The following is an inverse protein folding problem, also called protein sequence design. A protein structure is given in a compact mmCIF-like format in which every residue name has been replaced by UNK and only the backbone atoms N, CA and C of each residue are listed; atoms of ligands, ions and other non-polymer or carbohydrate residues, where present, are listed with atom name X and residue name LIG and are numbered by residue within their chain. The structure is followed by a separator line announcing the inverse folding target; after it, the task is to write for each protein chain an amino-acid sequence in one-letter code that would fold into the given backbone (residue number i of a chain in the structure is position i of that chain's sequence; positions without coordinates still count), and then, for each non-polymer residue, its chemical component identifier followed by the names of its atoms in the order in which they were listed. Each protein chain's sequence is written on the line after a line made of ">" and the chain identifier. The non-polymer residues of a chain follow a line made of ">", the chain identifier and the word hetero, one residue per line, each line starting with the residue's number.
data_IF_985186860575
#
_entry.id   IF_985186860575
#
_cell.length_a   1.000
_cell.length_b   1.000
_cell.length_c   1.000
_cell.angle_alpha   90.00
_cell.angle_beta   90.00
_cell.angle_gamma   90.00
#
_symmetry.space_group_name_H-M   'P 1'
#
loop_
_entity.id
_entity.type
_entity.pdbx_description
1 polymer ?
#
# COMPACT_ATOMS: atom_id res chain seq x y z
N UNK A 1 28.07 -62.06 6.10
CA UNK A 1 29.04 -61.42 5.57
C UNK A 1 29.32 -60.21 5.75
N UNK A 2 29.44 -59.42 6.65
CA UNK A 2 29.32 -58.06 6.80
C UNK A 2 30.62 -57.35 5.64
N UNK A 3 30.33 -57.23 4.72
CA UNK A 3 31.15 -56.59 3.88
C UNK A 3 31.89 -54.85 4.17
N UNK A 4 32.96 -55.30 4.48
CA UNK A 4 33.70 -53.75 4.99
C UNK A 4 33.65 -52.27 4.10
N UNK A 5 33.35 -51.23 5.08
CA UNK A 5 33.03 -49.60 4.87
C UNK A 5 34.11 -49.35 3.24
N UNK A 6 35.29 -50.21 3.42
CA UNK A 6 36.35 -49.93 2.01
C UNK A 6 35.35 -50.35 0.69
N UNK A 7 34.95 -51.71 0.69
CA UNK A 7 34.45 -52.48 -0.14
C UNK A 7 33.11 -51.62 -0.85
N UNK A 8 32.21 -51.11 0.22
CA UNK A 8 31.09 -50.28 0.24
C UNK A 8 31.40 -48.77 -0.37
N UNK A 9 32.78 -48.40 -0.07
CA UNK A 9 33.18 -47.61 -0.65
C UNK A 9 33.35 -47.24 -2.28
N UNK A 10 33.86 -48.27 -2.64
CA UNK A 10 34.61 -49.01 -3.84
C UNK A 10 33.23 -49.06 -5.02
N UNK A 11 32.14 -49.86 -4.00
CA UNK A 11 30.78 -50.27 -4.93
C UNK A 11 30.30 -49.32 -5.28
N UNK A 12 30.32 -48.19 -4.83
CA UNK A 12 29.96 -46.89 -4.67
C UNK A 12 30.27 -46.21 -5.62
N UNK A 13 31.44 -46.31 -5.63
CA UNK A 13 32.51 -45.56 -7.07
C UNK A 13 32.10 -46.19 -8.27
N UNK A 14 32.12 -47.55 -8.13
CA UNK A 14 31.81 -48.49 -9.34
C UNK A 14 30.42 -47.87 -10.08
N UNK A 15 29.44 -47.69 -8.83
CA UNK A 15 28.22 -47.49 -9.52
C UNK A 15 28.26 -46.11 -10.09
N UNK A 16 28.91 -45.29 -9.50
CA UNK A 16 28.72 -43.38 -9.81
C UNK A 16 29.65 -44.04 -11.53
N UNK A 17 30.79 -44.38 -11.69
CA UNK A 17 31.72 -44.36 -12.89
C UNK A 17 32.29 -45.81 -13.24
N UNK A 18 31.83 -46.98 -14.36
CA UNK A 18 32.53 -47.54 -14.82
C UNK A 18 33.60 -47.81 -15.45
N UNK A 19 34.82 -47.41 -15.22
CA UNK A 19 35.61 -47.45 -16.46
C UNK A 19 36.00 -48.23 -17.49
N UNK A 20 35.78 -49.35 -17.00
CA UNK A 20 35.72 -51.12 -17.92
C UNK A 20 34.97 -51.11 -18.71
N UNK A 21 33.68 -50.60 -18.35
CA UNK A 21 32.36 -50.47 -19.06
C UNK A 21 31.89 -48.68 -20.01
N UNK A 22 32.45 -48.20 -19.51
CA UNK A 22 32.50 -46.47 -19.83
C UNK A 22 31.05 -45.95 -19.12
N UNK A 23 29.96 -46.80 -18.14
CA UNK A 23 28.89 -46.65 -17.89
C UNK A 23 29.00 -45.76 -16.43
N UNK A 24 27.99 -44.63 -16.47
CA UNK A 24 27.53 -43.81 -15.45
C UNK A 24 26.39 -44.42 -14.48
N UNK A 25 26.04 -44.49 -13.86
CA UNK A 25 25.08 -44.71 -12.55
C UNK A 25 24.60 -46.20 -13.69
N UNK A 26 25.15 -46.79 -13.86
CA UNK A 26 24.62 -48.58 -14.15
C UNK A 26 24.03 -48.56 -15.69
N UNK A 27 24.10 -47.54 -16.38
CA UNK A 27 24.13 -47.01 -17.93
C UNK A 27 25.22 -46.62 -18.95
N UNK A 28 24.81 -47.05 -20.33
CA UNK A 28 25.74 -46.42 -20.89
C UNK A 28 25.11 -44.96 -21.52
N UNK A 29 26.69 -44.45 -21.76
CA UNK A 29 26.43 -42.98 -22.16
C UNK A 29 25.09 -42.65 -23.30
N UNK A 30 24.76 -43.91 -24.17
CA UNK A 30 24.28 -43.65 -25.45
C UNK A 30 23.00 -43.86 -24.92
N UNK A 31 22.82 -44.56 -23.71
CA UNK A 31 21.40 -44.77 -22.84
C UNK A 31 20.89 -43.69 -22.10
N UNK A 32 21.81 -42.59 -21.75
CA UNK A 32 21.39 -41.44 -20.78
C UNK A 32 21.09 -40.57 -22.06
N UNK A 33 21.96 -40.42 -23.41
CA UNK A 33 21.58 -39.73 -24.40
C UNK A 33 19.94 -39.64 -24.86
N UNK A 34 19.76 -40.84 -25.28
CA UNK A 34 18.27 -41.32 -25.53
C UNK A 34 17.51 -40.81 -24.68
N UNK A 35 17.54 -41.68 -23.07
CA UNK A 35 17.03 -40.58 -22.28
C UNK A 35 16.58 -39.01 -22.09
N UNK A 36 17.40 -38.51 -21.96
CA UNK A 36 17.54 -37.22 -21.83
C UNK A 36 16.62 -36.40 -23.45
N UNK A 37 17.44 -36.93 -24.29
CA UNK A 37 16.82 -36.85 -25.29
C UNK A 37 14.76 -36.98 -25.75
N UNK A 38 14.70 -37.93 -25.19
CA UNK A 38 13.09 -38.38 -24.84
C UNK A 38 12.68 -37.49 -24.16
N UNK A 39 13.15 -37.45 -22.63
CA UNK A 39 12.42 -36.28 -21.71
C UNK A 39 12.39 -34.80 -22.41
N UNK A 40 13.72 -34.56 -22.78
CA UNK A 40 13.93 -33.20 -23.61
C UNK A 40 12.89 -32.86 -24.43
N UNK A 41 12.52 -33.76 -25.70
CA UNK A 41 11.29 -33.53 -26.70
C UNK A 41 9.83 -33.42 -25.83
N UNK A 42 9.45 -34.58 -24.39
CA UNK A 42 8.62 -34.50 -24.12
C UNK A 42 8.27 -33.20 -22.95
N UNK A 43 9.04 -32.50 -22.42
CA UNK A 43 9.46 -31.12 -22.07
C UNK A 43 8.81 -30.49 -22.55
N UNK A 44 9.64 -30.31 -23.93
CA UNK A 44 9.38 -29.48 -24.65
C UNK A 44 8.26 -29.01 -25.71
N UNK A 45 7.16 -30.35 -25.57
CA UNK A 45 5.52 -30.40 -25.73
C UNK A 45 5.37 -29.90 -24.74
N UNK A 46 5.25 -30.21 -23.65
CA UNK A 46 3.95 -30.55 -22.39
C UNK A 46 4.47 -28.63 -22.02
N UNK A 47 5.64 -28.05 -22.33
CA UNK A 47 5.73 -26.27 -21.86
C UNK A 47 4.76 -25.95 -23.30
N UNK A 48 5.02 -26.00 -24.48
CA UNK A 48 4.08 -25.74 -25.47
C UNK A 48 2.82 -25.93 -25.51
N UNK A 49 2.29 -26.86 -24.98
CA UNK A 49 0.83 -27.31 -24.15
C UNK A 49 0.42 -25.99 -23.03
N UNK A 50 1.28 -25.53 -22.48
CA UNK A 50 1.55 -24.86 -21.06
C UNK A 50 0.81 -23.24 -21.61
N UNK A 51 1.76 -23.10 -22.43
CA UNK A 51 2.05 -22.11 -23.15
C UNK A 51 1.08 -21.48 -23.63
N UNK A 52 0.43 -22.19 -24.71
CA UNK A 52 -1.09 -22.22 -25.18
C UNK A 52 -2.39 -21.93 -24.43
N UNK A 53 -2.19 -22.36 -23.57
CA UNK A 53 -3.13 -22.56 -22.73
C UNK A 53 -3.08 -21.17 -22.12
N UNK A 54 -1.89 -20.46 -21.58
CA UNK A 54 -1.62 -19.32 -20.92
C UNK A 54 -1.85 -18.26 -22.21
N UNK A 55 -1.54 -18.28 -23.67
CA UNK A 55 -1.99 -17.57 -24.73
C UNK A 55 -3.80 -17.23 -24.91
N UNK A 56 -3.94 -18.41 -24.48
CA UNK A 56 -5.63 -18.52 -24.58
C UNK A 56 -5.93 -18.02 -23.81
N UNK A 57 -5.42 -17.82 -22.35
CA UNK A 57 -6.07 -17.04 -21.19
C UNK A 57 -5.66 -15.68 -21.47
N UNK A 58 -4.81 -15.00 -21.82
CA UNK A 58 -4.46 -13.94 -22.06
C UNK A 58 -4.91 -13.47 -23.29
N UNK A 59 -5.35 -14.13 -24.32
CA UNK A 59 -6.33 -13.61 -25.50
C UNK A 59 -8.00 -13.48 -24.94
N UNK A 60 -8.51 -13.98 -23.98
CA UNK A 60 -9.91 -14.13 -23.51
C UNK A 60 -9.88 -13.13 -22.53
N UNK A 61 -8.56 -12.80 -21.51
CA UNK A 61 -9.37 -11.71 -20.40
C UNK A 61 -9.10 -10.64 -21.25
N UNK A 62 -10.08 -9.42 -20.71
CA UNK A 62 -9.99 -8.17 -20.69
C UNK A 62 -9.06 -7.20 -20.28
N UNK A 63 -7.64 -6.87 -20.63
CA UNK A 63 -6.69 -6.23 -20.68
C UNK A 63 -7.06 -4.96 -19.81
N UNK A 64 -8.30 -4.36 -20.16
CA UNK A 64 -8.84 -3.12 -19.79
C UNK A 64 -9.01 -2.94 -18.01
N UNK A 65 -10.19 -4.13 -17.69
CA UNK A 65 -10.84 -4.47 -16.31
C UNK A 65 -10.78 -5.69 -16.02
N UNK A 66 -10.67 -6.01 -14.93
CA UNK A 66 -10.39 -7.45 -14.19
C UNK A 66 -11.72 -7.76 -13.97
N UNK A 67 -11.70 -9.02 -15.15
CA UNK A 67 -12.80 -10.11 -15.18
C UNK A 67 -14.41 -10.14 -13.86
N UNK A 68 -13.16 -10.45 -12.17
CA UNK A 68 -13.89 -10.53 -11.86
C UNK A 68 -14.18 -9.12 -10.27
N UNK A 69 -15.58 -8.48 -10.09
CA UNK A 69 -15.73 -7.26 -9.72
C UNK A 69 -16.74 -7.10 -8.75
N UNK A 70 -17.36 -6.65 -7.71
CA UNK A 70 -17.78 -6.15 -6.69
C UNK A 70 -18.22 -7.39 -5.87
N UNK A 71 -19.37 -8.63 -6.08
CA UNK A 71 -19.73 -9.27 -4.53
C UNK A 71 -18.95 -10.85 -5.21
N UNK A 72 -17.72 -10.83 -6.09
CA UNK A 72 -17.25 -11.94 -6.58
C UNK A 72 -15.94 -12.05 -6.02
N UNK A 73 -15.47 -10.55 -5.72
CA UNK A 73 -13.86 -10.65 -5.01
C UNK A 73 -13.58 -10.85 -3.78
N UNK A 74 -12.26 -11.22 -3.60
CA UNK A 74 -12.22 -11.52 -2.00
C UNK A 74 -11.64 -10.28 -1.30
N UNK A 75 -11.91 -8.96 -1.85
CA UNK A 75 -11.70 -7.27 -1.52
C UNK A 75 -13.00 -7.47 -1.09
N UNK A 76 -14.19 -7.54 -1.45
CA UNK A 76 -15.19 -7.65 -0.87
C UNK A 76 -15.74 -8.46 0.65
N UNK A 77 -14.95 -7.86 1.91
CA UNK A 77 -15.33 -8.63 2.81
C UNK A 77 -16.56 -8.79 3.66
N UNK A 78 -18.10 -7.73 2.45
CA UNK A 78 -19.16 -8.43 2.67
C UNK A 78 -19.89 -8.52 1.60
N UNK A 79 -20.97 -9.30 1.77
CA UNK A 79 -21.56 -9.75 -0.14
C UNK A 79 -22.43 -8.53 -0.84
N UNK A 80 -22.18 -7.76 0.24
CA UNK A 80 -22.86 -6.38 -0.21
C UNK A 80 -22.20 -5.22 -1.03
N UNK A 81 -21.05 -4.97 -0.43
CA UNK A 81 -20.43 -3.97 -0.83
C UNK A 81 -18.71 -4.08 -0.51
N UNK A 82 -17.59 -4.08 -1.31
CA UNK A 82 -16.06 -3.57 -1.09
C UNK A 82 -16.12 -2.73 -0.09
N UNK A 83 -15.43 -2.54 0.79
CA UNK A 83 -14.79 -1.28 1.72
C UNK A 83 -13.10 -1.41 0.79
N UNK A 84 -12.89 -0.03 0.63
CA UNK A 84 -11.58 0.23 0.15
C UNK A 84 -10.84 0.53 1.24
N UNK A 85 -9.66 -0.06 1.48
CA UNK A 85 -8.53 -0.02 2.10
C UNK A 85 -8.30 1.80 2.05
N UNK A 86 -7.61 2.09 3.67
CA UNK A 86 -7.74 3.80 3.19
C UNK A 86 -5.79 3.68 3.20
N UNK A 87 -5.42 4.32 2.27
CA UNK A 87 -3.87 4.54 2.73
C UNK A 87 -3.66 6.14 3.24
N UNK A 88 -2.13 6.13 2.95
CA UNK A 88 -1.78 7.55 3.78
C UNK A 88 -0.39 7.87 3.04
N UNK A 89 -0.03 9.05 2.75
CA UNK A 89 1.15 9.83 2.46
C UNK A 89 1.80 10.58 3.17
N UNK A 90 2.56 11.09 3.65
CA UNK A 90 3.90 10.15 3.14
C UNK A 90 4.20 8.55 3.75
N UNK A 91 4.96 8.12 2.68
CA UNK A 91 5.44 6.31 3.71
C UNK A 91 7.33 6.49 3.01
N UNK A 92 8.03 6.66 3.91
CA UNK A 92 9.20 6.44 4.54
C UNK A 92 9.62 4.69 4.23
N UNK A 93 9.09 4.02 5.31
CA UNK A 93 9.25 3.21 5.13
C UNK A 93 8.22 2.07 4.77
N UNK A 94 8.48 0.88 4.15
CA UNK A 94 7.00 -0.01 3.85
C UNK A 94 6.52 -0.95 5.37
N UNK A 95 7.04 -0.65 5.95
CA UNK A 95 7.15 -1.66 7.28
C UNK A 95 6.09 -1.03 8.43
N UNK A 96 6.57 0.78 8.86
CA UNK A 96 6.33 1.47 9.66
C UNK A 96 5.32 2.27 9.47
N UNK A 97 3.74 2.62 9.87
CA UNK A 97 2.79 3.98 9.73
C UNK A 97 3.25 4.64 10.86
N UNK A 98 4.63 5.11 11.02
CA UNK A 98 4.78 5.82 12.25
C UNK A 98 5.13 7.49 11.53
N UNK A 99 5.04 8.27 12.00
CA UNK A 99 5.70 9.64 11.28
C UNK A 99 6.58 10.03 12.47
N UNK A 100 7.90 10.23 12.16
CA UNK A 100 8.99 10.78 13.35
C UNK A 100 10.01 11.48 12.61
N UNK A 101 9.58 13.20 12.87
CA UNK A 101 10.49 13.90 12.31
C UNK A 101 11.26 14.66 13.32
N UNK A 102 11.93 15.90 13.51
CA UNK A 102 12.29 16.72 14.42
C UNK A 102 12.15 18.26 13.51
N UNK A 103 10.83 18.96 14.07
CA UNK A 103 10.24 20.26 12.99
C UNK A 103 11.83 21.18 13.00
N UNK A 104 12.50 21.45 13.88
CA UNK A 104 13.53 22.10 14.21
C UNK A 104 15.42 22.48 13.83
N UNK A 105 15.16 21.14 13.13
CA UNK A 105 16.25 20.46 12.85
C UNK A 105 16.78 21.43 11.79
N UNK A 106 17.51 22.12 11.58
CA UNK A 106 18.84 23.44 10.59
C UNK A 106 19.56 22.30 10.56
N UNK A 107 20.59 21.72 9.62
CA UNK A 107 21.69 21.53 9.44
C UNK A 107 22.47 22.86 8.91
N UNK A 108 23.70 22.86 9.14
CA UNK A 108 24.93 23.60 8.56
C UNK A 108 24.80 24.24 6.86
N UNK A 109 24.39 23.12 6.12
CA UNK A 109 23.63 23.12 4.78
C UNK A 109 23.12 23.73 4.37
N UNK A 110 22.08 23.55 5.06
CA UNK A 110 20.09 23.83 4.76
C UNK A 110 19.26 22.37 4.54
N UNK A 111 20.18 21.29 4.37
CA UNK A 111 19.27 20.02 3.90
C UNK A 111 18.71 19.79 5.38
N UNK A 112 17.67 19.47 5.33
CA UNK A 112 16.85 19.22 6.27
C UNK A 112 16.87 17.97 6.40
N UNK A 113 17.17 17.30 7.15
CA UNK A 113 17.71 15.59 7.15
C UNK A 113 16.76 15.45 8.22
N UNK A 114 15.78 16.43 8.84
CA UNK A 114 14.81 15.69 9.88
C UNK A 114 13.22 15.65 9.04
N UNK A 115 12.77 16.25 8.20
CA UNK A 115 11.47 16.05 7.72
C UNK A 115 11.21 16.34 5.92
N UNK A 116 12.65 16.78 5.10
CA UNK A 116 13.19 16.97 3.97
C UNK A 116 12.55 15.56 3.10
N UNK A 117 12.45 14.26 4.05
CA UNK A 117 12.36 13.14 2.74
C UNK A 117 10.50 12.97 2.52
N UNK A 118 9.74 13.27 3.86
CA UNK A 118 8.83 13.11 4.49
C UNK A 118 8.27 14.38 2.74
N UNK A 119 8.81 16.24 2.71
CA UNK A 119 8.35 16.96 1.99
C UNK A 119 8.18 16.24 0.79
N UNK A 120 9.76 15.66 0.41
CA UNK A 120 10.35 15.19 -0.68
C UNK A 120 8.81 14.35 -1.38
N UNK A 121 8.40 13.71 -0.75
CA UNK A 121 7.78 12.17 -1.41
C UNK A 121 6.54 12.61 -1.22
N UNK A 122 6.01 13.46 -0.65
CA UNK A 122 4.46 14.44 -1.20
C UNK A 122 4.69 15.20 -1.92
N UNK A 123 5.79 16.10 -2.14
CA UNK A 123 6.13 16.83 -3.70
C UNK A 123 5.92 15.63 -4.87
N UNK A 124 6.99 14.95 -4.72
CA UNK A 124 6.88 13.81 -5.69
C UNK A 124 5.69 13.19 -6.37
N UNK A 125 4.73 12.98 -4.98
CA UNK A 125 3.23 12.17 -5.18
C UNK A 125 2.09 13.56 -6.07
N UNK A 126 2.45 14.90 -5.30
CA UNK A 126 1.23 15.59 -6.10
C UNK A 126 2.01 16.26 -7.30
N UNK A 127 2.88 16.12 -7.74
CA UNK A 127 3.67 16.17 -9.12
C UNK A 127 2.96 15.57 -10.71
N UNK A 128 3.07 14.35 -9.98
CA UNK A 128 1.80 13.25 -10.83
C UNK A 128 -0.03 14.42 -10.85
N UNK A 129 -0.36 14.54 -10.19
CA UNK A 129 -1.59 15.37 -10.44
C UNK A 129 -1.10 16.95 -10.88
N UNK A 130 0.05 17.28 -10.87
CA UNK A 130 0.12 18.76 -11.56
C UNK A 130 0.52 18.81 -13.15
N UNK A 131 1.56 17.56 -13.51
CA UNK A 131 1.96 17.31 -14.76
C UNK A 131 1.28 16.57 -15.32
N UNK A 132 0.37 15.11 -14.99
CA UNK A 132 -0.46 14.71 -15.81
C UNK A 132 -1.79 15.37 -16.21
N UNK A 133 -2.22 16.65 -15.89
CA UNK A 133 -3.27 17.34 -16.24
C UNK A 133 -2.70 18.06 -17.87
N UNK A 134 -1.57 18.22 -17.88
CA UNK A 134 -0.87 18.86 -19.14
C UNK A 134 -0.47 17.83 -20.28
N UNK A 135 -0.02 16.95 -19.78
CA UNK A 135 0.71 15.72 -20.88
C UNK A 135 -0.38 14.89 -21.45
N UNK A 136 -1.54 14.74 -20.75
CA UNK A 136 -2.17 13.61 -21.74
C UNK A 136 -3.75 13.81 -22.32
N UNK A 137 -4.03 15.04 -21.61
CA UNK A 137 -5.41 15.43 -21.68
C UNK A 137 -6.54 14.80 -21.87
N UNK A 138 -6.41 13.43 -20.64
CA UNK A 138 -7.37 12.48 -20.04
C UNK A 138 -8.40 13.12 -18.67
N UNK A 139 -7.59 13.59 -18.79
CA UNK A 139 -8.49 14.52 -17.40
C UNK A 139 -9.97 15.45 -17.89
N UNK A 140 -10.68 15.60 -17.41
CA UNK A 140 -12.23 16.48 -17.92
C UNK A 140 -12.38 17.25 -16.07
N UNK A 141 -12.94 18.38 -16.78
CA UNK A 141 -13.39 19.20 -15.59
C UNK A 141 -15.01 18.27 -14.90
N UNK A 142 -14.84 17.54 -14.05
CA UNK A 142 -16.37 17.17 -13.24
C UNK A 142 -17.21 17.89 -12.65
N UNK A 143 -16.97 19.01 -12.05
CA UNK A 143 -17.48 19.99 -11.12
C UNK A 143 -19.19 20.24 -11.70
N UNK A 144 -20.05 19.91 -10.83
CA UNK A 144 -21.38 19.90 -11.46
C UNK A 144 -21.85 18.97 -11.74
N UNK A 145 -21.48 18.51 -12.70
CA UNK A 145 -21.70 17.43 -13.72
C UNK A 145 -22.42 16.14 -12.60
N UNK A 146 -23.62 15.58 -13.43
CA UNK A 146 -24.07 13.81 -12.96
C UNK A 146 -22.93 12.78 -13.27
N UNK A 147 -23.47 11.71 -12.39
CA UNK A 147 -21.90 10.81 -12.60
C UNK A 147 -22.80 10.05 -14.01
N UNK A 148 -24.39 9.97 -14.27
CA UNK A 148 -24.60 8.98 -15.83
C UNK A 148 -24.27 10.10 -16.76
N UNK A 149 -23.59 11.12 -16.93
CA UNK A 149 -23.57 12.11 -17.90
C UNK A 149 -22.09 12.39 -18.40
N UNK A 150 -21.00 11.28 -17.60
CA UNK A 150 -19.74 11.16 -16.74
C UNK A 150 -19.83 9.91 -17.79
N UNK A 151 -20.28 9.01 -17.52
CA UNK A 151 -19.88 7.18 -17.72
C UNK A 151 -19.76 7.09 -18.80
N UNK A 152 -20.24 7.41 -19.94
CA UNK A 152 -19.80 7.26 -21.36
C UNK A 152 -18.18 7.68 -21.38
N UNK A 153 -18.06 9.16 -20.77
CA UNK A 153 -16.76 9.16 -20.86
C UNK A 153 -15.31 8.91 -20.24
N UNK A 154 -15.96 8.57 -18.81
CA UNK A 154 -14.92 7.11 -18.19
C UNK A 154 -14.79 5.93 -19.12
N UNK A 155 -15.85 5.46 -19.91
CA UNK A 155 -15.21 4.32 -20.72
C UNK A 155 -14.67 4.33 -21.64
N UNK A 156 -14.47 5.72 -22.30
CA UNK A 156 -13.20 5.97 -23.46
C UNK A 156 -11.81 6.12 -22.58
N UNK A 157 -11.73 6.22 -21.49
CA UNK A 157 -10.08 6.39 -20.80
C UNK A 157 -10.12 7.49 -19.98
N UNK A 158 -11.12 8.91 -20.11
CA UNK A 158 -11.32 9.82 -19.35
C UNK A 158 -11.29 9.64 -18.32
N UNK A 159 -11.02 10.80 -16.97
CA UNK A 159 -10.98 10.56 -15.42
C UNK A 159 -11.07 12.20 -15.28
N UNK A 160 -11.41 12.27 -14.22
CA UNK A 160 -12.23 13.60 -13.50
C UNK A 160 -10.58 14.42 -13.22
N UNK A 161 -10.48 15.64 -13.31
CA UNK A 161 -9.69 16.44 -13.03
C UNK A 161 -9.19 16.29 -11.17
N UNK A 162 -8.23 16.06 -10.80
CA UNK A 162 -7.81 16.55 -9.12
C UNK A 162 -7.53 17.85 -9.31
N UNK A 163 -8.12 18.93 -8.59
CA UNK A 163 -7.50 20.35 -8.32
C UNK A 163 -6.75 20.23 -6.87
N UNK A 164 -5.48 20.23 -6.85
CA UNK A 164 -4.79 20.30 -6.34
C UNK A 164 -4.36 21.45 -5.26
N UNK A 165 -5.31 22.50 -5.46
CA UNK A 165 -5.59 23.96 -4.99
C UNK A 165 -6.74 24.06 -4.16
N UNK A 166 -7.45 22.51 -3.88
CA UNK A 166 -8.11 22.46 -2.97
C UNK A 166 -7.12 21.89 -1.30
N UNK A 167 -6.26 21.86 -1.33
CA UNK A 167 -5.38 21.89 -0.30
C UNK A 167 -5.35 22.87 0.21
N UNK A 168 -5.46 24.47 -0.75
CA UNK A 168 -5.08 25.38 0.41
C UNK A 168 -6.28 26.49 1.13
N UNK A 169 -7.29 25.22 1.46
CA UNK A 169 -8.26 25.84 2.50
C UNK A 169 -7.53 26.73 3.43
N UNK A 170 -8.00 27.74 4.11
CA UNK A 170 -7.71 28.61 4.96
C UNK A 170 -7.18 28.35 6.55
N UNK A 171 -7.88 27.23 6.86
CA UNK A 171 -7.58 26.60 8.30
C UNK A 171 -6.40 25.63 8.66
N UNK A 172 -5.95 24.94 7.39
CA UNK A 172 -4.38 23.73 7.49
C UNK A 172 -3.89 24.11 5.78
N UNK A 173 -3.25 25.00 5.29
CA UNK A 173 -2.76 24.98 4.03
C UNK A 173 -1.65 23.68 3.79
N UNK A 174 -1.96 22.98 3.11
CA UNK A 174 -0.99 21.78 3.12
C UNK A 174 -0.41 21.87 1.64
N UNK A 175 0.46 22.95 1.51
CA UNK A 175 1.13 22.55 0.24
C UNK A 175 2.52 22.88 -0.06
N UNK A 176 3.35 22.50 -0.97
CA UNK A 176 4.27 22.70 -1.09
C UNK A 176 5.28 23.78 -0.88
N UNK A 177 4.93 24.82 -0.94
CA UNK A 177 5.55 26.33 -0.88
C UNK A 177 5.13 26.48 0.64
N UNK A 178 4.35 26.16 1.76
CA UNK A 178 4.51 25.96 3.38
C UNK A 178 5.79 24.14 3.95
N UNK A 179 5.91 23.77 3.07
CA UNK A 179 6.60 22.34 3.21
C UNK A 179 5.45 21.28 4.08
N UNK A 180 4.40 21.28 3.71
CA UNK A 180 2.97 20.76 4.50
C UNK A 180 3.30 21.03 5.63
N UNK A 181 3.90 22.61 6.34
CA UNK A 181 3.55 22.69 7.79
C UNK A 181 4.48 21.55 8.54
N UNK A 182 5.60 20.92 8.06
CA UNK A 182 6.38 20.12 9.01
C UNK A 182 7.48 20.55 9.69
N UNK A 183 7.71 22.21 8.94
CA UNK A 183 9.09 22.89 9.81
C UNK A 183 8.37 23.49 10.97
N UNK A 184 7.08 23.63 11.12
CA UNK A 184 6.06 24.14 12.04
C UNK A 184 5.93 23.05 13.57
N UNK A 185 5.71 21.85 13.01
CA UNK A 185 5.58 20.55 13.71
C UNK A 185 3.90 20.46 13.97
N UNK A 186 3.31 20.61 13.08
CA UNK A 186 2.04 20.34 12.16
C UNK A 186 1.58 19.84 10.99
N UNK A 187 2.15 18.33 11.07
CA UNK A 187 2.51 17.69 9.59
C UNK A 187 1.14 17.68 8.93
N UNK A 188 1.23 17.73 7.60
CA UNK A 188 0.37 17.27 7.01
C UNK A 188 0.36 15.92 6.30
N UNK A 189 -0.62 14.68 6.61
CA UNK A 189 -0.93 14.12 5.92
C UNK A 189 -1.82 13.90 4.42
N UNK A 190 -2.23 13.00 3.51
CA UNK A 190 -2.74 12.72 2.79
C UNK A 190 -2.95 11.48 2.58
N UNK A 191 -4.72 11.28 3.01
CA UNK A 191 -5.63 10.27 2.92
C UNK A 191 -5.55 9.60 1.09
N UNK A 192 -5.49 8.78 1.01
CA UNK A 192 -5.43 8.19 -0.39
C UNK A 192 -6.17 6.77 -0.04
N UNK A 193 -7.25 7.07 -0.98
CA UNK A 193 -8.31 5.51 -1.15
C UNK A 193 -7.66 4.48 -1.99
N UNK A 194 -7.48 3.10 -2.24
CA UNK A 194 -7.41 2.40 -2.66
C UNK A 194 -8.47 2.28 -3.88
N UNK A 195 -8.27 2.24 -4.96
CA UNK A 195 -8.71 2.60 -6.30
C UNK A 195 -9.59 1.22 -6.60
N UNK A 196 -10.73 0.79 -6.50
CA UNK A 196 -11.58 -0.24 -6.66
C UNK A 196 -12.63 -0.09 -8.06
N UNK A 197 -12.69 -1.19 -8.94
CA UNK A 197 -13.26 -0.99 -9.95
C UNK A 197 -14.82 -0.69 -9.92
N UNK A 198 -15.54 -0.22 -10.40
CA UNK A 198 -16.89 0.37 -10.12
C UNK A 198 -17.63 0.23 -8.87
N UNK A 199 -16.80 0.45 -8.30
CA UNK A 199 -16.94 1.24 -6.64
C UNK A 199 -17.65 2.86 -6.64
N UNK A 200 -18.66 2.67 -5.90
CA UNK A 200 -19.37 4.27 -5.71
C UNK A 200 -19.52 4.75 -4.33
N UNK A 201 -18.95 5.83 -4.01
CA UNK A 201 -19.29 6.08 -2.10
C UNK A 201 -20.30 6.12 -2.41
N UNK A 202 -20.73 5.72 -1.42
CA UNK A 202 -22.32 6.10 -0.52
C UNK A 202 -21.89 7.46 0.64
N UNK A 203 -22.82 8.38 0.77
CA UNK A 203 -22.30 9.18 1.89
C UNK A 203 -23.70 9.20 2.61
N UNK A 204 -23.15 9.51 3.62
CA UNK A 204 -24.26 9.49 5.15
C UNK A 204 -23.79 11.54 5.46
N UNK A 205 -25.49 11.78 5.64
CA UNK A 205 -25.12 13.03 6.29
C UNK A 205 -25.74 12.84 7.41
N UNK A 206 -26.13 12.17 8.10
CA UNK A 206 -26.43 11.88 9.48
C UNK A 206 -26.71 10.57 10.11
N UNK A 207 -25.88 10.32 11.40
CA UNK A 207 -25.35 9.68 11.73
C UNK A 207 -26.22 8.43 12.39
N UNK A 208 -27.90 8.50 11.64
CA UNK A 208 -29.05 7.75 11.84
C UNK A 208 -28.96 7.14 10.54
N UNK A 209 -28.41 7.46 9.57
CA UNK A 209 -28.22 7.05 8.28
C UNK A 209 -27.17 5.99 8.34
N UNK A 210 -26.52 6.06 9.11
CA UNK A 210 -25.09 5.00 8.90
C UNK A 210 -25.65 3.84 9.34
N UNK A 211 -25.38 2.58 8.83
CA UNK A 211 -25.52 1.39 9.77
C UNK A 211 -25.34 0.91 10.57
N UNK A 212 -26.37 0.08 11.20
CA UNK A 212 -25.84 -0.51 12.52
C UNK A 212 -24.64 -1.07 12.93
N UNK A 213 -24.18 -1.80 11.78
CA UNK A 213 -22.53 -2.31 12.59
C UNK A 213 -21.57 -1.58 12.00
N UNK A 214 -21.63 -0.11 11.95
CA UNK A 214 -20.52 0.96 11.97
C UNK A 214 -20.73 1.89 13.33
N UNK A 215 -22.45 1.94 13.77
CA UNK A 215 -22.83 2.85 14.79
C UNK A 215 -22.01 2.06 16.65
N UNK A 216 -21.48 2.57 16.78
CA UNK A 216 -21.10 2.44 18.39
C UNK A 216 -19.25 1.77 18.04
N UNK A 217 -18.80 1.87 17.19
CA UNK A 217 -17.44 1.23 17.15
C UNK A 217 -16.33 3.21 17.16
N UNK A 218 -16.14 3.91 18.07
CA UNK A 218 -15.68 4.99 18.70
C UNK A 218 -14.61 5.04 16.96
N UNK A 219 -15.36 5.72 15.97
CA UNK A 219 -14.49 6.39 14.98
C UNK A 219 -13.63 7.28 15.70
N UNK A 220 -12.55 6.49 15.11
CA UNK A 220 -11.48 7.47 16.14
C UNK A 220 -11.27 8.83 15.79
N UNK A 221 -12.07 9.34 17.31
CA UNK A 221 -11.73 11.11 17.31
C UNK A 221 -10.28 10.70 17.07
N UNK A 222 -9.52 11.45 16.36
CA UNK A 222 -8.74 11.95 16.73
C UNK A 222 -8.82 13.23 17.52
N UNK A 223 -8.92 13.00 18.67
CA UNK A 223 -9.06 14.18 19.81
C UNK A 223 -7.20 13.57 19.59
N UNK A 224 -6.88 14.98 18.89
CA UNK A 224 -5.65 15.41 19.13
C UNK A 224 -5.44 16.08 20.26
N UNK A 225 -5.21 15.33 21.02
CA UNK A 225 -4.09 16.12 22.30
C UNK A 225 -4.86 17.03 23.63
N UNK A 226 -6.11 17.25 23.27
CA UNK A 226 -7.31 17.78 23.88
C UNK A 226 -7.35 17.60 25.76
N UNK A 227 -7.55 15.80 25.57
CA UNK A 227 -7.46 15.07 27.02
C UNK A 227 -6.67 15.25 27.81
N UNK A 228 -5.25 15.33 27.34
CA UNK A 228 -4.07 15.27 28.47
C UNK A 228 -4.43 16.93 29.37
N UNK A 229 -4.78 18.23 28.26
CA UNK A 229 -5.00 19.75 29.42
C UNK A 229 -5.87 19.81 30.12
N UNK A 230 -7.43 19.02 29.67
CA UNK A 230 -8.45 19.25 30.64
C UNK A 230 -8.17 18.20 31.70
N UNK A 231 -7.15 17.56 32.41
CA UNK A 231 -7.12 16.93 33.67
C UNK A 231 -5.90 17.50 34.23
N UNK A 232 -5.20 18.32 33.31
CA UNK A 232 -3.77 18.87 34.12
C UNK A 232 -4.57 20.27 34.44
N UNK A 233 -5.77 20.89 34.11
CA UNK A 233 -5.86 21.90 34.25
C UNK A 233 -6.96 22.19 35.33
N UNK A 234 -7.69 20.82 35.33
CA UNK A 234 -8.65 20.61 36.75
C UNK A 234 -8.28 19.99 37.99
N UNK A 235 -6.37 19.61 37.88
CA UNK A 235 -5.63 19.20 39.03
C UNK A 235 -5.28 20.65 39.60
N UNK A 236 -4.55 21.23 38.56
CA UNK A 236 -3.96 22.54 38.87
C UNK A 236 -4.72 23.34 39.70
N UNK A 237 -6.29 23.92 39.38
CA UNK A 237 -7.07 24.53 40.47
C UNK A 237 -7.65 23.77 41.46
N UNK A 238 -7.78 22.63 42.01
CA UNK A 238 -7.62 21.92 43.13
C UNK A 238 -6.62 22.16 44.38
N UNK A 239 -5.09 22.15 43.70
CA UNK A 239 -4.27 23.08 44.57
C UNK A 239 -4.05 24.40 44.57
N UNK A 240 -4.09 25.05 44.17
CA UNK A 240 -4.34 26.56 44.13
C UNK A 240 -5.51 27.07 45.40
N UNK A 241 -6.49 26.21 45.31
CA UNK A 241 -7.56 26.67 46.44
C UNK A 241 -7.67 26.10 47.40
N UNK A 242 -6.50 25.08 47.45
CA UNK A 242 -6.51 24.42 49.38
C UNK A 242 -5.18 25.52 49.99
N UNK A 243 -4.33 26.34 49.44
CA UNK A 243 -3.28 27.11 49.78
C UNK A 243 -3.79 28.59 50.98
N UNK A 244 -4.99 28.97 50.21
CA UNK A 244 -5.43 30.89 50.21
C UNK A 244 -6.45 30.39 51.62
N UNK A 245 -6.49 29.22 52.48
CA UNK A 245 -7.16 29.48 53.55
C UNK A 245 -6.44 28.65 54.76
N UNK A 246 -4.94 29.07 54.85
CA UNK A 246 -4.12 28.74 55.84
C UNK A 246 -2.92 29.82 56.46
N UNK A 247 -3.24 31.41 55.93
CA UNK A 247 -2.02 31.99 56.88
C UNK A 247 -3.41 33.21 57.63
N UNK A 248 -4.33 32.17 57.87
CA UNK A 248 -4.82 33.75 59.03
C UNK A 248 -4.69 33.04 60.28
N UNK A 249 -3.05 33.38 61.25
CA UNK A 249 -2.56 33.53 62.68
C UNK A 249 -0.85 33.65 62.16
N UNK A 250 -0.73 34.85 62.78
CA UNK A 250 0.18 35.66 63.03
C UNK A 250 0.54 37.31 62.85
N UNK A 251 -0.12 38.04 63.48
CA UNK A 251 0.31 38.98 64.24
C UNK A 251 -0.87 39.67 65.31
#
# INVERSE_FOLDING_TARGET
>A
DELTCEEHCHNVSLWCYNPKYREICGRDGLSWARIALFYFIWLMFMAGVFASFVGIFMAIVDKRIPPYRGNSNAIALDISRPNPGLGFRPQIGVQKTLIKFRSSHRDSWGYRHGWGPYKDQLDQFLAYYTEADVQYQQTIDCKGQSIDSLRPLFRIGKSCRFDINMFNERRTPCTTQRNFEYDRGHPCVLLKLNKIYDWEPVTYKNAAEVPEQFKGKPYGRVKCLITFWLNVVEKMMLIATSSSKLNTIQK
#
